data_IF_172775798959
#
_entry.id   IF_172775798959
#
_cell.length_a   1.000
_cell.length_b   1.000
_cell.length_c   1.000
_cell.angle_alpha   90.00
_cell.angle_beta   90.00
_cell.angle_gamma   90.00
#
_symmetry.space_group_name_H-M   'P 1'
#
loop_
_entity.id
_entity.type
_entity.pdbx_description
1 polymer ?
#
# COMPACT_ATOMS: atom_id res chain seq x y z
N UNK A 1 13.54 -16.00 -11.52
CA UNK A 1 12.70 -16.93 -10.66
C UNK A 1 11.57 -16.33 -10.69
N UNK A 2 10.30 -17.08 -10.73
CA UNK A 2 9.09 -16.69 -10.99
C UNK A 2 8.01 -17.22 -10.27
N UNK A 3 7.52 -16.46 -9.90
CA UNK A 3 6.41 -16.80 -8.00
C UNK A 3 5.13 -15.85 -8.44
N UNK A 4 4.02 -15.78 -8.05
CA UNK A 4 3.21 -14.64 -7.97
C UNK A 4 2.86 -14.68 -6.21
N UNK A 5 2.47 -13.39 -6.08
CA UNK A 5 1.83 -13.22 -4.74
C UNK A 5 0.56 -12.65 -4.89
N UNK A 6 -0.21 -13.33 -4.17
CA UNK A 6 -1.79 -13.00 -3.91
C UNK A 6 -2.08 -12.27 -3.04
N UNK A 7 -3.26 -11.08 -2.65
CA UNK A 7 -3.93 -11.12 -1.59
C UNK A 7 -5.64 -11.65 -1.54
N UNK A 8 -6.05 -12.03 -1.18
CA UNK A 8 -7.36 -12.79 -0.77
C UNK A 8 -8.46 -11.56 -0.90
N UNK A 9 -8.14 -10.70 -0.31
CA UNK A 9 -8.92 -9.31 -0.39
C UNK A 9 -8.45 -7.90 -1.59
N UNK A 10 -9.41 -7.55 -1.84
CA UNK A 10 -8.97 -6.08 -2.25
C UNK A 10 -8.89 -5.28 -1.56
N UNK A 11 -8.39 -4.25 -2.35
CA UNK A 11 -8.07 -2.48 -1.56
C UNK A 11 -9.29 -2.36 -2.19
N UNK A 12 -9.81 -1.52 -0.75
CA UNK A 12 -11.41 -0.46 -1.51
C UNK A 12 -10.82 1.29 -1.07
N UNK A 13 -11.08 2.32 -1.82
CA UNK A 13 -11.30 3.64 -1.12
C UNK A 13 -12.31 4.22 -0.57
N UNK A 14 -13.02 4.69 0.28
CA UNK A 14 -14.47 5.13 0.43
C UNK A 14 -14.05 6.67 0.34
N UNK A 15 -15.36 7.76 -0.23
CA UNK A 15 -15.11 9.18 -0.09
C UNK A 15 -15.46 9.16 1.19
N UNK A 16 -14.68 10.12 2.21
CA UNK A 16 -14.73 10.91 3.55
C UNK A 16 -15.34 12.85 3.30
N UNK A 17 -16.09 12.72 2.37
CA UNK A 17 -16.08 14.24 1.68
C UNK A 17 -14.98 15.20 1.30
N UNK A 18 -14.74 16.45 2.01
CA UNK A 18 -13.60 17.59 1.28
C UNK A 18 -13.26 17.74 2.94
N UNK A 19 -12.07 18.64 2.44
CA UNK A 19 -11.45 19.54 3.72
C UNK A 19 -10.37 20.54 2.90
N UNK A 20 -10.04 21.60 4.18
CA UNK A 20 -8.45 22.20 4.05
C UNK A 20 -8.00 22.08 4.74
N UNK A 21 -6.70 21.86 4.14
CA UNK A 21 -5.17 21.42 4.41
C UNK A 21 -4.39 22.44 4.09
N UNK A 22 -3.14 23.01 4.77
CA UNK A 22 -1.92 23.11 4.45
C UNK A 22 -1.01 22.69 4.09
N UNK A 23 -0.50 22.63 2.49
CA UNK A 23 0.48 21.55 2.11
C UNK A 23 1.65 22.63 1.35
N UNK A 24 2.61 22.21 1.74
CA UNK A 24 3.91 22.38 0.51
C UNK A 24 4.34 21.57 -0.15
N UNK A 25 3.63 22.24 -1.85
CA UNK A 25 3.89 21.29 -2.57
C UNK A 25 5.21 21.54 -3.38
N UNK A 26 5.90 21.93 -2.93
CA UNK A 26 7.12 22.25 -3.29
C UNK A 26 8.36 22.29 -2.23
N UNK A 27 9.55 22.32 -2.38
CA UNK A 27 10.54 22.47 -0.94
C UNK A 27 11.09 23.78 -1.06
N UNK A 28 10.78 24.64 -2.00
CA UNK A 28 11.25 26.42 -1.69
C UNK A 28 9.55 26.94 -1.55
N UNK A 29 8.70 26.44 -1.76
CA UNK A 29 7.53 27.36 -1.69
C UNK A 29 7.02 26.99 0.27
N UNK A 30 6.11 28.49 0.28
CA UNK A 30 5.46 28.05 1.94
C UNK A 30 4.11 27.41 1.28
N UNK A 31 3.82 26.80 2.47
CA UNK A 31 2.57 26.05 2.44
C UNK A 31 1.35 26.95 1.92
N UNK A 32 0.19 26.27 1.43
CA UNK A 32 -0.67 26.87 0.79
C UNK A 32 -1.92 26.49 1.15
N UNK A 33 -3.01 26.57 1.70
CA UNK A 33 -4.57 25.89 1.55
C UNK A 33 -4.51 25.52 0.36
N UNK A 34 -5.13 23.92 0.31
CA UNK A 34 -5.31 23.27 -0.77
C UNK A 34 -6.99 22.62 0.11
N UNK A 35 -8.09 22.51 -0.59
CA UNK A 35 -9.12 21.62 -0.77
C UNK A 35 -9.00 20.33 -1.18
N UNK A 36 -8.94 19.08 -0.46
CA UNK A 36 -8.54 17.57 -0.45
C UNK A 36 -10.29 17.29 -0.48
N UNK A 37 -10.12 16.35 -1.30
CA UNK A 37 -11.32 15.05 -1.73
C UNK A 37 -10.74 14.25 -0.61
N UNK A 38 -11.55 14.23 0.72
CA UNK A 38 -10.89 13.06 1.27
C UNK A 38 -11.09 10.92 1.25
N UNK A 39 -10.16 10.63 1.35
CA UNK A 39 -10.89 9.31 1.39
C UNK A 39 -10.62 8.51 2.25
N UNK A 40 -11.16 7.72 2.93
CA UNK A 40 -10.54 6.14 3.68
C UNK A 40 -10.38 4.85 2.81
N UNK A 41 -9.26 4.81 2.82
CA UNK A 41 -8.47 3.49 1.77
C UNK A 41 -8.62 2.56 2.76
N UNK A 42 -8.99 1.35 2.63
CA UNK A 42 -9.43 0.08 3.66
C UNK A 42 -8.91 -1.04 2.79
N UNK A 43 -7.89 -2.11 3.15
CA UNK A 43 -7.98 -3.20 3.17
C UNK A 43 -8.51 -4.31 4.12
N UNK A 44 -9.39 -5.22 3.86
CA UNK A 44 -9.84 -5.80 5.18
C UNK A 44 -8.84 -6.82 5.23
N UNK A 45 -9.24 -7.47 6.37
CA UNK A 45 -8.40 -8.95 7.01
C UNK A 45 -8.29 -10.21 6.05
N UNK A 46 -7.31 -10.16 5.63
CA UNK A 46 -6.96 -11.10 4.11
C UNK A 46 -6.07 -12.20 4.45
N UNK A 47 -5.52 -12.84 3.75
CA UNK A 47 -4.63 -14.00 3.48
C UNK A 47 -3.10 -13.36 2.68
N UNK A 48 -2.20 -13.71 1.96
CA UNK A 48 -0.99 -13.40 1.02
C UNK A 48 -0.96 -14.98 0.71
N UNK A 49 -0.79 -15.28 -0.32
CA UNK A 49 -0.63 -16.29 -0.87
C UNK A 49 0.77 -16.08 -1.96
N UNK A 50 1.74 -17.20 -1.76
CA UNK A 50 2.90 -17.24 -2.64
C UNK A 50 2.53 -18.50 -3.76
N UNK A 51 2.59 -18.64 -5.03
CA UNK A 51 2.93 -19.69 -5.92
C UNK A 51 3.50 -19.65 -6.85
N UNK A 52 4.13 -20.75 -7.00
CA UNK A 52 4.99 -20.85 -8.62
C UNK A 52 5.66 -22.02 -8.76
N UNK A 53 6.29 -22.29 -9.68
CA UNK A 53 6.96 -23.99 -9.96
C UNK A 53 8.23 -24.50 -8.99
N UNK A 54 8.59 -22.65 -8.41
CA UNK A 54 9.65 -23.15 -7.41
C UNK A 54 9.28 -22.79 -5.89
N UNK A 55 8.32 -22.78 -5.88
CA UNK A 55 7.43 -22.36 -4.30
C UNK A 55 7.16 -23.63 -3.93
N UNK A 56 7.37 -24.09 -2.47
CA UNK A 56 6.85 -25.42 -1.78
C UNK A 56 6.63 -24.98 -0.63
N UNK A 57 5.69 -25.22 0.25
CA UNK A 57 5.66 -25.43 1.60
C UNK A 57 6.09 -26.14 2.58
N UNK A 58 7.07 -25.56 3.57
CA UNK A 58 7.70 -26.03 4.45
C UNK A 58 7.23 -26.21 5.98
N UNK A 59 7.71 -26.54 7.05
CA UNK A 59 7.33 -26.45 8.76
C UNK A 59 9.28 -26.42 9.14
N UNK A 60 9.12 -24.73 9.44
CA UNK A 60 10.47 -24.37 10.01
C UNK A 60 9.82 -24.11 11.75
N UNK A 61 10.62 -24.73 12.74
CA UNK A 61 10.31 -24.89 13.92
C UNK A 61 9.09 -24.08 14.18
N UNK A 62 8.25 -25.72 13.60
CA UNK A 62 6.62 -25.73 13.87
C UNK A 62 6.08 -25.03 13.34
N UNK A 63 6.17 -23.70 12.45
CA UNK A 63 5.78 -22.93 11.71
C UNK A 63 5.13 -23.14 10.14
N UNK A 64 4.27 -22.66 9.69
CA UNK A 64 4.21 -22.72 7.89
C UNK A 64 4.95 -21.53 7.77
N UNK A 65 5.83 -21.95 6.35
CA UNK A 65 6.83 -20.57 5.73
C UNK A 65 6.34 -21.67 3.99
N UNK A 66 6.53 -20.38 3.59
CA UNK A 66 6.77 -20.54 1.84
C UNK A 66 8.54 -20.62 1.49
N UNK A 67 8.90 -21.98 0.79
CA UNK A 67 10.22 -22.33 0.39
C UNK A 67 10.18 -22.14 -0.84
N UNK A 68 11.29 -21.26 -1.43
CA UNK A 68 11.70 -20.34 -2.81
C UNK A 68 12.98 -20.74 -3.48
N UNK A 69 12.94 -21.73 -3.55
CA UNK A 69 14.49 -22.19 -4.70
C UNK A 69 14.76 -22.20 -5.46
N UNK A 70 15.71 -21.62 -5.92
CA UNK A 70 16.63 -20.32 -6.83
C UNK A 70 16.92 -21.60 -7.76
N UNK A 71 17.48 -20.84 -9.36
CA UNK A 71 18.07 -22.30 -10.33
C UNK A 71 19.36 -22.32 -10.05
N UNK A 72 20.30 -22.37 -8.87
CA UNK A 72 21.07 -22.98 -8.12
C UNK A 72 21.03 -23.69 -6.82
N UNK A 73 19.59 -23.96 -6.99
CA UNK A 73 19.29 -24.89 -5.71
C UNK A 73 19.40 -24.02 -3.92
N UNK A 74 19.91 -22.36 -4.01
CA UNK A 74 19.84 -22.40 -2.92
C UNK A 74 18.43 -21.56 -2.47
N UNK A 75 18.10 -21.37 -0.95
CA UNK A 75 16.62 -21.35 -0.53
C UNK A 75 16.49 -20.20 0.40
N UNK A 76 15.18 -19.67 0.21
CA UNK A 76 14.63 -18.44 1.03
C UNK A 76 13.15 -18.75 1.49
N UNK A 77 13.48 -18.76 2.62
CA UNK A 77 12.29 -19.20 3.31
C UNK A 77 11.07 -17.91 3.88
N UNK A 78 9.82 -17.44 3.58
CA UNK A 78 9.61 -16.26 3.66
C UNK A 78 8.05 -17.10 4.60
N UNK A 79 8.04 -16.34 5.49
CA UNK A 79 6.49 -16.79 6.79
C UNK A 79 5.25 -16.84 6.25
N UNK A 80 4.76 -17.87 5.87
CA UNK A 80 3.17 -18.12 6.14
C UNK A 80 2.38 -17.47 7.27
N UNK A 81 1.90 -16.05 6.92
CA UNK A 81 1.32 -15.26 8.09
C UNK A 81 0.28 -15.65 8.75
N UNK A 82 -0.15 -16.29 7.58
CA UNK A 82 -1.90 -16.59 7.57
C UNK A 82 -3.04 -14.83 7.96
N UNK A 83 -3.65 -15.29 8.14
CA UNK A 83 -4.84 -13.95 8.21
C UNK A 83 -3.77 -12.76 8.99
N UNK A 84 -3.76 -11.87 8.18
CA UNK A 84 -3.88 -10.47 8.08
C UNK A 84 -4.92 -9.79 8.73
N UNK A 85 -4.22 -9.15 9.96
CA UNK A 85 -5.51 -7.81 10.51
C UNK A 85 -6.01 -6.81 9.14
N UNK A 86 -7.33 -6.41 9.43
CA UNK A 86 -7.86 -5.24 8.23
C UNK A 86 -6.58 -4.13 9.02
N UNK A 87 -6.39 -3.25 7.81
CA UNK A 87 -6.26 -2.13 8.13
C UNK A 87 -6.69 -1.04 7.21
N UNK A 88 -6.68 0.10 7.82
CA UNK A 88 -7.36 1.40 7.71
C UNK A 88 -6.64 2.87 7.44
N UNK A 89 -6.83 3.50 6.18
CA UNK A 89 -5.66 5.04 6.08
C UNK A 89 -6.67 5.66 5.66
N UNK A 90 -6.68 6.86 6.37
CA UNK A 90 -7.29 8.33 5.70
C UNK A 90 -5.92 9.10 4.87
N UNK A 91 -6.51 9.49 3.53
CA UNK A 91 -5.47 10.21 2.34
C UNK A 91 -6.81 10.87 1.76
N UNK A 92 -6.32 11.41 0.40
CA UNK A 92 -7.34 12.38 -0.27
C UNK A 92 -6.50 12.35 -1.79
N UNK A 93 -7.39 12.97 -2.52
CA UNK A 93 -6.65 13.74 -3.44
C UNK A 93 -6.82 15.64 -3.86
N UNK A 94 -5.86 16.03 -4.64
CA UNK A 94 -5.86 17.49 -5.03
C UNK A 94 -5.98 17.56 -6.39
N UNK A 95 -6.60 17.85 -7.05
CA UNK A 95 -6.25 18.40 -8.71
C UNK A 95 -5.88 19.67 -9.30
N UNK A 96 -4.70 19.95 -9.83
CA UNK A 96 -4.58 21.21 -10.12
C UNK A 96 -4.19 21.18 -11.81
N UNK A 97 -4.69 21.50 -12.62
CA UNK A 97 -5.12 21.24 -14.08
C UNK A 97 -4.37 19.74 -14.79
N UNK A 98 -3.10 19.49 -15.27
CA UNK A 98 -3.28 18.08 -15.76
C UNK A 98 -2.48 17.33 -13.93
N UNK A 99 -2.14 17.99 -13.30
CA UNK A 99 -1.63 17.29 -11.72
C UNK A 99 -2.48 16.54 -10.84
N UNK A 100 -2.24 15.37 -10.66
CA UNK A 100 -3.01 14.68 -9.32
C UNK A 100 -1.47 14.56 -7.99
N UNK A 101 -2.55 15.51 -6.96
CA UNK A 101 -1.18 15.15 -5.88
C UNK A 101 -2.25 13.91 -5.21
N UNK A 102 -2.00 13.17 -4.23
CA UNK A 102 -2.09 12.32 -3.13
C UNK A 102 -1.70 13.06 -1.80
N UNK A 103 -2.23 12.76 -0.96
CA UNK A 103 -2.08 12.84 0.28
C UNK A 103 -2.31 11.90 1.24
N UNK A 104 -1.87 11.45 2.16
CA UNK A 104 -2.07 10.63 3.42
C UNK A 104 -1.78 11.45 4.73
N UNK A 105 -3.11 10.96 5.32
CA UNK A 105 -3.02 11.24 7.07
C UNK A 105 -1.87 11.06 7.83
N UNK A 106 -0.98 11.37 8.64
CA UNK A 106 0.43 11.25 9.54
C UNK A 106 0.29 12.25 10.82
N UNK A 107 0.04 11.63 11.64
CA UNK A 107 0.36 12.06 13.07
C UNK A 107 -1.27 13.02 13.36
N UNK A 108 -2.02 13.04 12.78
CA UNK A 108 -3.10 13.99 13.20
C UNK A 108 -3.21 15.07 11.52
N UNK A 109 -2.19 15.22 10.72
CA UNK A 109 -2.00 16.31 9.16
C UNK A 109 -1.62 15.24 8.13
N UNK A 110 -2.06 16.07 7.57
CA UNK A 110 -2.17 15.50 5.88
C UNK A 110 -0.71 16.00 5.65
N UNK A 111 0.18 15.25 4.64
CA UNK A 111 1.38 15.10 4.25
C UNK A 111 1.28 14.91 2.65
N UNK A 112 1.70 15.37 1.65
CA UNK A 112 1.98 15.23 0.49
C UNK A 112 2.30 13.47 0.39
N UNK A 113 1.91 12.18 -0.09
CA UNK A 113 2.47 11.21 -0.85
C UNK A 113 3.18 11.59 -2.41
N UNK A 114 2.30 11.20 -3.03
CA UNK A 114 2.68 10.86 -4.75
C UNK A 114 2.01 12.60 -5.42
N UNK A 115 2.89 12.43 -6.54
CA UNK A 115 2.65 13.78 -7.68
C UNK A 115 2.46 12.95 -9.37
N UNK A 116 1.62 13.08 -9.98
CA UNK A 116 1.06 12.20 -10.70
C UNK A 116 1.06 13.78 -12.33
N UNK A 117 1.84 13.60 -13.21
CA UNK A 117 1.61 14.33 -14.23
C UNK A 117 0.91 13.45 -15.27
N UNK A 118 -0.16 14.41 -15.88
CA UNK A 118 -0.70 13.50 -17.51
C UNK A 118 0.06 14.29 -18.42
N UNK A 119 0.80 12.91 -18.96
CA UNK A 119 1.80 13.42 -20.25
C UNK A 119 0.54 13.35 -21.21
#
# INVERSE_FOLDING_TARGET
>A
MQFTETTSEKITATPDGAGNIQLKLTADSPATDIRIDKVVSSLPAHTIQITGPAVTTVMVDGKPRWRITDGSGDTTDIPDTGIQQAVSGNGGFYLRGNELFTVMQKDGAYVLDMHYVKQ
#
